data_IF_665209568400
#
_entry.id   IF_665209568400
#
_cell.length_a   1.000
_cell.length_b   1.000
_cell.length_c   1.000
_cell.angle_alpha   90.00
_cell.angle_beta   90.00
_cell.angle_gamma   90.00
#
_symmetry.space_group_name_H-M   'P 1'
#
loop_
_entity.id
_entity.type
_entity.pdbx_description
1 polymer ?
#
# COMPACT_ATOMS: atom_id res chain seq x y z
N UNK A 1 21.44 -15.13 16.99
CA UNK A 1 20.63 -16.78 17.46
C UNK A 1 18.66 -16.81 16.62
N UNK A 2 18.69 -18.25 16.69
CA UNK A 2 17.38 -18.56 15.69
C UNK A 2 16.35 -18.81 16.76
N UNK A 3 15.21 -17.73 16.35
CA UNK A 3 14.15 -17.08 17.48
C UNK A 3 12.90 -17.43 16.33
N UNK A 4 11.67 -17.39 17.47
CA UNK A 4 10.08 -17.09 17.23
C UNK A 4 9.49 -15.93 18.17
N UNK A 5 9.11 -15.16 16.86
CA UNK A 5 8.31 -13.91 17.12
C UNK A 5 6.85 -14.62 17.00
N UNK A 6 6.19 -14.15 17.87
CA UNK A 6 4.36 -13.99 17.54
C UNK A 6 4.25 -12.63 18.13
N UNK A 7 2.80 -11.87 17.26
CA UNK A 7 1.76 -10.90 17.11
C UNK A 7 1.51 -10.30 16.32
N UNK A 8 0.78 -9.00 16.49
CA UNK A 8 0.25 -8.54 15.25
C UNK A 8 1.10 -8.26 14.28
N UNK A 9 1.35 -8.22 13.30
CA UNK A 9 2.25 -7.38 12.01
C UNK A 9 1.56 -6.19 11.51
N UNK A 10 2.45 -5.17 11.29
CA UNK A 10 2.08 -3.43 11.20
C UNK A 10 2.95 -3.16 10.23
N UNK A 11 1.93 -2.82 9.05
CA UNK A 11 3.31 -3.14 7.82
C UNK A 11 2.91 -1.02 7.52
N UNK A 12 4.10 -0.55 7.35
CA UNK A 12 3.79 0.74 7.09
C UNK A 12 4.97 1.55 5.97
N UNK A 13 4.86 1.48 4.61
CA UNK A 13 6.02 1.31 3.29
C UNK A 13 6.81 0.05 3.45
N UNK A 14 8.12 0.61 3.72
CA UNK A 14 9.02 -0.49 3.65
C UNK A 14 9.00 -1.24 5.37
N UNK A 15 8.58 -0.97 6.04
CA UNK A 15 8.36 -1.35 7.82
C UNK A 15 7.64 -2.11 8.12
N UNK A 16 8.07 -3.31 8.55
CA UNK A 16 7.46 -4.36 8.88
C UNK A 16 7.59 -4.72 10.00
N UNK A 17 6.73 -3.95 10.91
CA UNK A 17 7.28 -3.95 12.56
C UNK A 17 5.68 -5.46 13.09
N UNK A 18 6.06 -5.89 13.83
CA UNK A 18 5.08 -6.69 14.92
C UNK A 18 5.06 -6.50 16.27
N UNK A 19 3.99 -5.93 16.45
CA UNK A 19 3.48 -5.51 17.74
C UNK A 19 3.18 -6.87 18.76
N UNK A 20 3.88 -6.83 19.85
CA UNK A 20 3.85 -8.42 20.75
C UNK A 20 2.99 -8.00 22.09
N UNK A 21 1.77 -8.63 22.33
CA UNK A 21 1.20 -8.11 23.42
C UNK A 21 1.84 -8.22 24.60
N UNK A 22 1.66 -7.32 25.51
CA UNK A 22 2.30 -6.96 27.20
C UNK A 22 3.05 -6.29 26.93
N UNK A 23 4.00 -5.70 25.72
CA UNK A 23 5.18 -4.95 25.99
C UNK A 23 5.28 -3.81 24.82
N UNK A 24 5.70 -2.67 25.25
CA UNK A 24 5.89 -1.50 24.70
C UNK A 24 6.74 -1.52 23.14
N UNK A 25 7.71 -2.83 23.68
CA UNK A 25 8.51 -3.45 22.43
C UNK A 25 8.35 -3.74 21.40
N UNK A 26 8.60 -3.83 20.07
CA UNK A 26 7.89 -4.27 18.65
C UNK A 26 9.18 -5.26 18.09
N UNK A 27 9.04 -6.77 17.57
CA UNK A 27 10.06 -7.02 16.41
C UNK A 27 9.35 -6.11 14.88
N UNK A 28 11.11 -6.00 14.24
CA UNK A 28 10.79 -5.42 12.92
C UNK A 28 11.93 -6.20 12.24
N UNK A 29 11.46 -6.51 11.42
CA UNK A 29 11.74 -7.44 10.37
C UNK A 29 13.09 -6.69 9.40
N UNK A 30 13.97 -7.00 9.38
CA UNK A 30 15.33 -6.78 9.17
C UNK A 30 15.49 -6.82 7.21
N UNK A 31 15.67 -6.24 6.06
CA UNK A 31 15.95 -6.38 4.53
C UNK A 31 15.04 -7.98 4.11
N UNK A 32 13.45 -7.76 4.67
CA UNK A 32 12.80 -9.01 4.24
C UNK A 32 13.51 -9.40 2.26
N UNK A 33 13.72 -10.25 2.33
CA UNK A 33 13.67 -10.95 1.00
C UNK A 33 12.52 -10.95 0.00
N UNK A 34 12.40 -10.26 -1.18
CA UNK A 34 11.02 -10.03 -1.97
C UNK A 34 9.96 -11.11 -1.55
N UNK A 35 10.18 -12.30 -1.90
CA UNK A 35 9.49 -13.33 -1.66
C UNK A 35 8.86 -13.36 -0.51
N UNK A 36 9.21 -13.06 0.57
CA UNK A 36 8.73 -12.76 1.80
C UNK A 36 8.31 -11.78 2.42
N UNK A 37 8.48 -10.44 1.58
CA UNK A 37 8.11 -9.23 2.02
C UNK A 37 6.80 -9.18 1.23
N UNK A 38 6.32 -9.59 -0.32
CA UNK A 38 5.07 -9.78 -0.50
C UNK A 38 4.20 -10.22 0.43
N UNK A 39 4.50 -11.83 0.40
CA UNK A 39 3.56 -12.50 1.56
C UNK A 39 3.35 -11.87 2.97
N UNK A 40 4.24 -11.45 3.44
CA UNK A 40 4.16 -10.87 4.71
C UNK A 40 3.38 -9.91 4.84
N UNK A 41 3.56 -8.65 3.88
CA UNK A 41 2.45 -7.65 4.02
C UNK A 41 1.27 -7.96 3.60
N UNK A 42 0.84 -9.06 2.94
CA UNK A 42 -0.68 -9.00 2.63
C UNK A 42 -0.85 -10.06 3.95
N UNK A 43 -0.24 -10.13 5.20
CA UNK A 43 -0.76 -10.55 6.49
C UNK A 43 -0.93 -9.24 7.73
N UNK A 44 -1.01 -7.68 6.86
CA UNK A 44 -0.69 -6.65 7.65
C UNK A 44 -2.51 -6.73 8.63
N UNK A 45 -2.07 -6.24 9.76
CA UNK A 45 -3.10 -6.04 10.48
C UNK A 45 -3.54 -7.77 11.37
N UNK A 46 -3.13 -8.92 10.61
CA UNK A 46 -3.03 -10.20 11.44
C UNK A 46 -1.83 -10.46 12.32
N UNK A 47 -2.66 -11.75 12.99
CA UNK A 47 -1.43 -12.58 13.95
C UNK A 47 -0.49 -12.88 13.24
N UNK A 48 0.79 -12.60 13.27
CA UNK A 48 1.77 -13.79 12.55
C UNK A 48 2.78 -14.39 13.47
N UNK A 49 3.36 -15.83 13.17
CA UNK A 49 4.56 -15.98 14.00
C UNK A 49 5.03 -16.32 12.99
N UNK A 50 6.75 -15.32 13.36
CA UNK A 50 7.82 -15.04 12.41
C UNK A 50 8.87 -15.88 13.01
N UNK A 51 9.72 -16.98 11.77
CA UNK A 51 11.11 -17.42 12.40
C UNK A 51 11.97 -16.97 11.51
N UNK A 52 13.07 -16.71 12.02
CA UNK A 52 14.32 -16.03 12.05
C UNK A 52 15.41 -15.63 12.42
N UNK A 53 16.43 -15.50 12.52
CA UNK A 53 17.71 -14.98 13.33
C UNK A 53 17.61 -13.59 14.06
N UNK A 54 17.88 -13.46 14.98
CA UNK A 54 17.85 -12.40 15.48
C UNK A 54 18.84 -11.29 15.07
N UNK A 55 19.38 -10.04 14.66
CA UNK A 55 20.55 -9.63 14.38
C UNK A 55 21.22 -8.12 15.55
N UNK A 56 19.87 -7.24 15.78
CA UNK A 56 20.62 -6.53 16.78
C UNK A 56 18.70 -5.73 17.39
N UNK A 57 19.51 -4.76 18.19
CA UNK A 57 18.20 -3.75 19.13
C UNK A 57 18.78 -2.40 18.07
N UNK A 58 17.50 -1.98 17.27
CA UNK A 58 17.48 -0.84 17.18
C UNK A 58 16.20 0.78 18.21
N UNK A 59 16.59 1.98 18.04
CA UNK A 59 16.39 2.76 19.24
C UNK A 59 15.52 2.27 20.72
N UNK A 60 16.86 1.08 20.86
CA UNK A 60 15.96 0.47 22.40
C UNK A 60 14.24 -0.30 22.78
N UNK A 61 13.81 -0.22 21.26
CA UNK A 61 12.69 -0.59 21.23
C UNK A 61 12.76 -1.49 20.06
N UNK A 62 12.87 -1.67 18.78
CA UNK A 62 12.96 -2.96 18.02
C UNK A 62 13.82 -3.99 18.32
N UNK A 63 13.42 -4.94 18.17
CA UNK A 63 14.27 -6.14 17.85
C UNK A 63 14.27 -6.65 16.39
N UNK A 64 15.33 -6.50 16.06
CA UNK A 64 15.59 -6.75 14.77
C UNK A 64 15.89 -8.23 14.36
N UNK A 65 15.07 -8.79 13.46
CA UNK A 65 15.00 -10.19 12.81
C UNK A 65 15.50 -10.31 11.23
N UNK A 66 16.29 -11.15 11.18
CA UNK A 66 15.73 -11.64 9.53
C UNK A 66 14.83 -12.91 9.30
N UNK A 67 13.70 -12.95 8.43
CA UNK A 67 13.09 -14.21 8.58
C UNK A 67 13.08 -14.72 7.69
N UNK A 68 12.75 -15.89 8.31
CA UNK A 68 13.60 -17.13 7.43
C UNK A 68 12.03 -17.86 6.63
N UNK A 69 11.03 -18.00 7.49
CA UNK A 69 9.49 -18.29 6.99
C UNK A 69 8.42 -17.86 8.40
N UNK A 70 7.41 -18.14 7.61
CA UNK A 70 6.39 -16.91 8.67
C UNK A 70 4.93 -17.82 8.67
N UNK A 71 4.24 -18.09 9.57
CA UNK A 71 2.74 -18.26 9.67
C UNK A 71 2.29 -17.24 9.55
N UNK A 72 1.05 -17.00 9.18
CA UNK A 72 0.13 -15.72 9.39
C UNK A 72 -1.42 -16.02 8.47
N UNK A 73 -2.41 -15.71 8.62
CA UNK A 73 -3.58 -15.57 7.80
C UNK A 73 -3.48 -14.41 6.92
N UNK A 74 -3.18 -15.16 5.77
CA UNK A 74 -2.98 -14.00 4.66
C UNK A 74 -4.49 -13.31 4.56
N UNK A 75 -4.49 -12.04 4.73
CA UNK A 75 -5.95 -11.26 4.20
C UNK A 75 -5.82 -11.56 3.00
N UNK A 76 -6.75 -12.52 2.52
CA UNK A 76 -7.07 -12.42 0.94
C UNK A 76 -8.13 -11.16 1.00
N UNK A 77 -7.06 -10.02 0.16
CA UNK A 77 -8.07 -8.97 0.42
C UNK A 77 -9.20 -8.92 -0.75
N UNK A 78 -9.95 -9.26 -0.24
CA UNK A 78 -11.32 -9.05 -1.41
C UNK A 78 -11.08 -7.62 -2.57
N UNK A 79 -11.17 -7.93 -3.24
CA UNK A 79 -10.87 -6.30 -4.23
C UNK A 79 -11.61 -5.24 -3.86
N UNK A 80 -11.30 -4.00 -3.33
CA UNK A 80 -11.76 -3.07 -2.39
C UNK A 80 -11.63 -1.89 -3.47
N UNK A 81 -13.20 -1.23 -3.34
CA UNK A 81 -13.22 -0.13 -4.34
C UNK A 81 -12.76 1.27 -3.78
N UNK A 82 -12.24 1.65 -4.69
CA UNK A 82 -10.81 2.82 -4.66
C UNK A 82 -11.62 3.84 -3.59
N UNK A 83 -13.13 4.31 -3.43
CA UNK A 83 -14.19 5.52 -2.79
C UNK A 83 -13.79 4.94 -1.40
N UNK A 84 -13.65 3.46 -1.46
CA UNK A 84 -13.83 2.77 0.22
C UNK A 84 -12.17 3.18 1.13
N UNK A 85 -11.21 3.31 0.52
CA UNK A 85 -9.68 3.24 0.91
C UNK A 85 -9.55 4.29 1.91
N UNK A 86 -9.17 3.53 2.95
CA UNK A 86 -8.55 4.37 4.33
C UNK A 86 -7.12 4.10 3.94
N UNK A 87 -6.25 5.67 4.77
CA UNK A 87 -5.25 5.62 4.98
C UNK A 87 -4.56 4.52 5.85
N UNK A 88 -3.13 3.82 5.38
CA UNK A 88 -2.65 2.58 6.55
C UNK A 88 -3.90 1.21 5.89
N UNK A 89 -4.34 0.94 5.00
CA UNK A 89 -5.21 0.17 4.27
C UNK A 89 -3.93 -0.58 4.03
N UNK A 90 -3.65 -1.96 3.87
CA UNK A 90 -3.22 -2.70 2.68
C UNK A 90 -4.28 -3.55 1.87
N UNK A 91 -4.41 -3.14 0.90
CA UNK A 91 -5.58 -3.55 -0.60
C UNK A 91 -5.45 -3.65 -1.86
N UNK A 92 -6.19 -4.40 -2.15
CA UNK A 92 -5.94 -4.83 -3.53
C UNK A 92 -7.35 -4.62 -4.33
N UNK A 93 -6.79 -3.74 -5.07
CA UNK A 93 -7.61 -2.51 -5.67
C UNK A 93 -7.95 -3.00 -7.41
N UNK A 94 -8.65 -2.90 -7.87
CA UNK A 94 -8.63 -2.93 -9.75
C UNK A 94 -9.59 -1.70 -10.18
N UNK A 95 -8.84 -1.43 -11.30
CA UNK A 95 -9.44 -0.09 -12.12
C UNK A 95 -9.12 0.09 -13.45
N UNK A 96 -8.76 1.21 -13.79
CA UNK A 96 -8.21 1.49 -15.44
C UNK A 96 -7.58 2.46 -15.52
N UNK A 97 -6.65 2.69 -15.90
CA UNK A 97 -5.20 4.17 -15.62
C UNK A 97 -6.06 4.85 -16.81
N UNK A 98 -6.31 5.95 -16.27
CA UNK A 98 -7.18 7.16 -16.90
C UNK A 98 -6.04 8.63 -16.70
N UNK A 99 -5.20 8.65 -16.24
CA UNK A 99 -4.00 9.45 -16.74
C UNK A 99 -2.63 9.57 -15.76
N UNK A 100 -1.81 9.83 -16.59
CA UNK A 100 -0.57 9.27 -16.47
C UNK A 100 0.69 10.20 -16.28
N UNK A 101 1.36 10.18 -15.36
CA UNK A 101 2.38 11.77 -14.87
C UNK A 101 3.46 10.70 -14.70
N UNK A 102 4.82 12.03 -14.53
CA UNK A 102 5.95 11.07 -14.77
C UNK A 102 6.53 10.58 -13.21
N UNK A 103 5.49 10.22 -12.15
CA UNK A 103 6.16 9.52 -11.17
C UNK A 103 4.84 8.51 -10.70
N UNK A 104 3.95 8.19 -11.65
CA UNK A 104 3.07 7.23 -11.26
C UNK A 104 1.75 7.75 -12.37
N UNK A 105 1.10 7.17 -11.93
CA UNK A 105 -0.54 7.32 -13.03
C UNK A 105 -1.94 7.39 -11.95
N UNK A 106 -3.24 8.01 -12.41
CA UNK A 106 -4.28 7.21 -11.70
C UNK A 106 -4.79 6.59 -11.93
N UNK A 107 -5.62 5.53 -11.47
CA UNK A 107 -6.18 4.65 -11.45
C UNK A 107 -7.59 4.67 -10.48
N UNK A 108 -8.60 4.55 -11.84
CA UNK A 108 -10.02 4.64 -11.55
C UNK A 108 -11.33 3.68 -11.64
N UNK A 109 -11.67 3.55 -11.12
CA UNK A 109 -13.11 2.49 -10.82
C UNK A 109 -14.17 3.01 -11.01
N UNK A 110 -15.39 2.36 -10.85
CA UNK A 110 -16.71 3.20 -10.82
C UNK A 110 -17.40 4.40 -9.39
N UNK A 111 -16.45 4.24 -8.13
CA UNK A 111 -15.90 4.36 -6.77
C UNK A 111 -15.47 6.29 -6.78
N UNK A 112 -13.82 6.12 -7.70
CA UNK A 112 -13.86 7.53 -7.53
C UNK A 112 -12.03 6.62 -8.60
N UNK A 113 -11.36 7.85 -7.60
CA UNK A 113 -9.77 7.69 -8.48
C UNK A 113 -8.83 8.18 -7.03
N UNK A 114 -7.90 6.83 -7.49
CA UNK A 114 -6.47 7.26 -6.37
C UNK A 114 -5.33 7.38 -7.75
N UNK A 115 -4.34 8.34 -7.09
CA UNK A 115 -2.78 8.16 -7.35
C UNK A 115 -1.86 7.13 -7.15
N UNK A 116 -1.13 6.15 -7.84
CA UNK A 116 -0.14 5.50 -7.75
C UNK A 116 1.20 5.92 -7.88
N UNK A 117 2.07 5.96 -6.57
CA UNK A 117 2.79 7.32 -7.09
C UNK A 117 4.01 5.99 -6.64
N UNK A 118 4.74 5.84 -7.72
CA UNK A 118 6.22 5.36 -7.73
C UNK A 118 7.18 6.35 -7.97
N UNK A 119 8.50 6.76 -6.92
CA UNK A 119 9.57 7.51 -7.44
C UNK A 119 10.41 6.83 -8.26
N UNK A 120 10.41 5.12 -8.92
CA UNK A 120 11.21 5.04 -9.89
C UNK A 120 10.46 4.73 -11.14
N UNK A 121 9.37 4.72 -11.39
CA UNK A 121 8.12 4.91 -12.17
C UNK A 121 9.22 4.82 -13.67
N UNK A 122 8.88 3.88 -14.77
CA UNK A 122 9.12 4.15 -15.71
C UNK A 122 7.74 4.58 -16.88
N UNK A 123 7.71 4.82 -17.74
CA UNK A 123 6.53 4.86 -17.90
C UNK A 123 5.82 3.87 -19.67
N UNK A 124 5.83 2.65 -18.60
CA UNK A 124 5.22 1.60 -19.01
C UNK A 124 3.81 1.11 -19.55
N UNK A 125 3.17 2.24 -18.39
CA UNK A 125 1.57 1.90 -18.34
C UNK A 125 0.64 2.74 -19.73
N UNK A 126 -0.67 2.75 -20.26
CA UNK A 126 -1.50 3.18 -21.06
C UNK A 126 -2.23 3.56 -20.47
N UNK A 127 -2.90 5.04 -21.01
CA UNK A 127 -4.60 5.28 -21.11
C UNK A 127 -4.90 4.01 -21.15
N UNK A 128 -6.56 3.60 -20.19
CA UNK A 128 -7.23 2.82 -20.75
C UNK A 128 -7.06 1.17 -20.53
N UNK A 129 -5.43 1.12 -20.18
CA UNK A 129 -5.10 -0.19 -19.11
C UNK A 129 -5.13 -0.47 -17.89
N UNK A 130 -5.99 -2.06 -18.21
CA UNK A 130 -6.86 -2.47 -16.14
C UNK A 130 -5.86 -3.10 -15.88
N UNK A 131 -5.97 -2.75 -14.87
CA UNK A 131 -4.43 -3.11 -13.60
C UNK A 131 -5.16 -3.62 -12.29
N UNK A 132 -5.23 -4.60 -11.69
CA UNK A 132 -4.92 -4.87 -10.18
C UNK A 132 -3.83 -4.97 -9.65
N UNK A 133 -3.62 -3.83 -8.44
CA UNK A 133 -2.72 -3.68 -7.90
C UNK A 133 -2.63 -4.18 -6.07
N UNK A 134 -1.90 -4.73 -5.55
CA UNK A 134 -2.48 -5.30 -3.99
C UNK A 134 -1.14 -4.05 -3.62
N UNK A 135 -1.05 -3.31 -2.34
CA UNK A 135 -0.41 -2.19 -2.15
C UNK A 135 -0.54 -1.58 -0.97
N UNK A 136 -0.47 -0.94 -0.25
CA UNK A 136 -0.56 0.20 0.89
C UNK A 136 -1.18 1.12 0.50
N UNK A 137 -2.12 1.93 1.44
CA UNK A 137 -2.76 3.14 0.92
C UNK A 137 -1.90 4.01 2.09
N UNK A 138 -1.48 4.94 1.59
CA UNK A 138 -0.78 6.25 2.07
C UNK A 138 -1.30 7.48 1.51
N UNK A 139 -0.89 8.35 2.37
CA UNK A 139 -1.13 10.07 2.09
C UNK A 139 -0.08 10.81 1.77
N UNK A 140 -0.23 11.88 0.52
CA UNK A 140 0.60 12.35 0.49
C UNK A 140 -0.60 14.11 0.53
N UNK A 141 -0.29 15.45 0.90
CA UNK A 141 -0.94 16.66 0.73
C UNK A 141 -2.11 16.25 0.99
N UNK A 142 -2.64 16.10 1.72
CA UNK A 142 -4.17 14.90 2.27
C UNK A 142 -5.05 14.57 1.15
N UNK A 143 -3.90 13.77 -0.04
CA UNK A 143 -4.62 13.25 -1.00
C UNK A 143 -4.15 11.64 -0.76
N UNK A 144 -5.09 11.03 -0.88
CA UNK A 144 -4.63 9.07 -0.75
C UNK A 144 -3.89 8.83 -1.92
N UNK A 145 -2.90 7.90 -1.59
CA UNK A 145 -2.63 7.17 -2.63
C UNK A 145 -2.09 6.06 -2.74
N UNK A 146 -1.88 4.83 -3.55
CA UNK A 146 -0.93 3.99 -4.04
C UNK A 146 0.52 3.59 -3.47
N UNK A 147 0.91 3.21 -2.67
CA UNK A 147 2.24 3.48 -2.56
C UNK A 147 3.14 1.99 -4.02
N UNK A 148 4.14 2.45 -4.24
CA UNK A 148 5.15 1.55 -5.33
C UNK A 148 4.90 -0.03 -4.57
N UNK A 149 4.65 -0.58 -5.39
CA UNK A 149 4.77 -2.12 -5.04
C UNK A 149 5.00 -2.85 -7.11
N UNK A 150 5.35 -4.27 -6.62
CA UNK A 150 5.78 -5.05 -7.93
C UNK A 150 4.31 -5.68 -7.84
N UNK A 151 3.37 -5.99 -7.31
CA UNK A 151 2.22 -6.69 -7.02
C UNK A 151 1.28 -5.96 -8.13
N UNK A 152 1.46 -5.93 -9.45
CA UNK A 152 0.42 -5.42 -10.55
C UNK A 152 0.41 -6.14 -11.22
N UNK A 153 -0.94 -6.45 -11.71
CA UNK A 153 -1.49 -7.48 -12.63
C UNK A 153 -2.21 -6.66 -13.46
N UNK A 154 -1.30 -6.94 -14.60
CA UNK A 154 -1.70 -6.20 -16.55
C UNK A 154 -2.88 -7.26 -16.91
N UNK A 155 -4.16 -6.41 -16.58
CA UNK A 155 -5.25 -7.17 -17.15
C UNK A 155 -5.68 -7.41 -18.60
N UNK A 156 -5.93 -6.34 -18.95
CA UNK A 156 -6.67 -5.88 -20.55
C UNK A 156 -6.85 -4.47 -20.59
N UNK A 157 -6.78 -3.87 -21.75
CA UNK A 157 -6.68 -2.24 -22.42
C UNK A 157 -7.65 -2.31 -23.07
N UNK A 158 -8.35 -1.25 -22.80
CA UNK A 158 -10.01 -0.65 -23.28
C UNK A 158 -9.88 0.58 -23.60
N UNK A 159 -10.59 0.91 -25.06
CA UNK A 159 -10.74 1.91 -25.20
C UNK A 159 -11.53 3.11 -23.66
N UNK A 160 -10.55 3.96 -23.95
CA UNK A 160 -11.22 4.81 -22.71
C UNK A 160 -11.54 6.16 -23.10
N UNK A 161 -12.99 7.01 -22.86
CA UNK A 161 -13.42 7.86 -22.56
C UNK A 161 -13.60 8.57 -21.69
N UNK A 162 -12.91 10.26 -21.76
CA UNK A 162 -12.60 10.89 -20.75
C UNK A 162 -14.01 11.34 -20.10
N UNK A 163 -14.38 11.31 -19.02
CA UNK A 163 -16.14 12.37 -18.64
C UNK A 163 -16.02 13.91 -19.10
N UNK A 164 -16.89 14.26 -19.60
CA UNK A 164 -16.99 15.68 -19.66
C UNK A 164 -16.50 16.45 -18.35
N UNK A 165 -15.43 17.57 -19.29
CA UNK A 165 -14.28 17.85 -18.23
C UNK A 165 -15.69 19.16 -17.20
N UNK A 166 -15.29 19.31 -16.09
CA UNK A 166 -16.51 20.53 -15.60
C UNK A 166 -15.46 21.59 -15.42
N UNK A 167 -16.00 23.11 -15.23
CA UNK A 167 -14.73 24.15 -14.93
C UNK A 167 -14.90 24.53 -13.52
N UNK A 168 -13.88 24.87 -12.91
CA UNK A 168 -14.16 24.94 -11.61
C UNK A 168 -14.16 26.21 -11.32
N UNK A 169 -14.94 26.86 -10.59
CA UNK A 169 -14.81 28.63 -10.49
C UNK A 169 -14.22 28.74 -9.36
N UNK A 170 -13.86 30.01 -9.00
CA UNK A 170 -12.85 30.33 -8.21
C UNK A 170 -13.30 30.23 -6.41
N UNK A 171 -14.36 30.44 -6.68
CA UNK A 171 -15.40 30.13 -5.37
C UNK A 171 -15.26 28.22 -4.52
N UNK A 172 -15.36 27.62 -6.21
CA UNK A 172 -15.10 25.76 -5.83
C UNK A 172 -13.80 25.70 -5.82
N UNK A 173 -12.76 26.35 -6.04
CA UNK A 173 -11.22 26.52 -6.07
C UNK A 173 -10.95 26.84 -4.27
N UNK A 174 -11.04 27.74 -3.69
CA UNK A 174 -10.92 27.99 -2.80
C UNK A 174 -11.83 27.27 -1.93
N UNK A 175 -12.98 26.69 -1.48
CA UNK A 175 -13.16 25.98 -0.84
C UNK A 175 -12.47 24.65 -0.99
N UNK A 176 -12.11 23.91 -2.19
CA UNK A 176 -11.29 22.87 -2.28
C UNK A 176 -9.96 22.43 -1.79
N UNK A 177 -9.19 24.00 -1.63
CA UNK A 177 -8.18 24.84 -0.96
C UNK A 177 -8.35 24.24 0.53
N UNK A 178 -9.39 25.28 0.70
CA UNK A 178 -9.65 25.43 2.54
C UNK A 178 -9.95 23.99 3.27
N UNK A 179 -10.36 23.31 2.42
CA UNK A 179 -10.90 21.44 2.87
C UNK A 179 -9.27 21.47 3.46
N UNK A 180 -9.58 20.59 4.95
CA UNK A 180 -8.78 19.89 5.62
C UNK A 180 -9.01 18.08 5.52
N UNK A 181 -9.77 17.76 5.01
CA UNK A 181 -10.22 15.89 5.08
C UNK A 181 -9.31 15.48 4.09
N UNK A 182 -8.73 14.48 4.17
CA UNK A 182 -8.31 13.43 3.51
C UNK A 182 -9.16 13.08 2.20
N UNK A 183 -8.49 13.09 1.15
CA UNK A 183 -9.29 12.64 -0.62
C UNK A 183 -8.67 11.87 -1.21
#
# INVERSE_FOLDING_TARGET
>A
EYVVLKGVLSVSGNYFNVVVEGTENQGSVYYPAEDIKAELAACNGSEVTLYGYSTSVSSGKYFNMIVTSFEGDQNQSETAKIGELAEGDYATVSGTVTAIGARGFILTDETGSIMYYDPSYSADYVIGQQLTITTNVGSYNKGLQLSSTTEIEVNSVIDYNYPQAQVITSAELDSYIADTELR
#
